data_IF_143702427126
#
_entry.id   IF_143702427126
#
_cell.length_a   1.000
_cell.length_b   1.000
_cell.length_c   1.000
_cell.angle_alpha   90.00
_cell.angle_beta   90.00
_cell.angle_gamma   90.00
#
_symmetry.space_group_name_H-M   'P 1'
#
loop_
_entity.id
_entity.type
_entity.pdbx_description
1 polymer ?
#
# COMPACT_ATOMS: atom_id res chain seq x y z
N UNK A 1 -27.90 -25.76 -6.76
CA UNK A 1 -26.72 -25.58 -7.60
C UNK A 1 -25.51 -25.11 -6.15
N UNK A 2 -25.57 -26.01 -5.17
CA UNK A 2 -24.20 -25.76 -4.13
C UNK A 2 -22.94 -25.74 -4.36
N UNK A 3 -22.35 -26.20 -5.51
CA UNK A 3 -20.93 -25.80 -5.62
C UNK A 3 -20.44 -24.96 -6.21
N UNK A 4 -21.15 -24.05 -6.45
CA UNK A 4 -20.54 -22.31 -6.71
C UNK A 4 -20.23 -21.62 -5.91
N UNK A 5 -20.87 -21.78 -4.29
CA UNK A 5 -20.39 -21.16 -3.22
C UNK A 5 -19.08 -21.80 -2.75
N UNK A 6 -18.69 -22.67 -2.73
CA UNK A 6 -17.77 -23.43 -2.08
C UNK A 6 -16.43 -23.19 -3.15
N UNK A 7 -16.72 -23.27 -4.18
CA UNK A 7 -15.41 -22.53 -5.69
C UNK A 7 -14.96 -21.24 -5.15
N UNK A 8 -15.84 -20.28 -4.88
CA UNK A 8 -15.73 -19.17 -4.34
C UNK A 8 -14.90 -18.89 -3.32
N UNK A 9 -15.39 -19.50 -2.37
CA UNK A 9 -14.59 -19.62 -1.06
C UNK A 9 -13.53 -20.12 -0.74
N UNK A 10 -13.22 -21.69 -1.17
CA UNK A 10 -11.47 -21.87 -1.31
C UNK A 10 -10.52 -20.91 -1.98
N UNK A 11 -11.10 -20.08 -2.97
CA UNK A 11 -10.41 -19.44 -3.95
C UNK A 11 -9.86 -17.97 -2.48
N UNK A 12 -11.00 -17.41 -1.98
CA UNK A 12 -10.76 -16.55 -0.96
C UNK A 12 -9.47 -16.70 -0.08
N UNK A 13 -9.39 -17.86 0.12
CA UNK A 13 -8.34 -17.56 1.49
C UNK A 13 -6.84 -18.62 0.56
N UNK A 14 -6.91 -18.80 -0.50
CA UNK A 14 -6.08 -19.91 -1.77
C UNK A 14 -4.73 -18.29 -1.98
N UNK A 15 -5.24 -17.41 -2.32
CA UNK A 15 -4.21 -16.08 -2.14
C UNK A 15 -4.63 -15.25 -0.85
N UNK A 16 -3.43 -15.82 -0.11
CA UNK A 16 -3.12 -14.87 1.30
C UNK A 16 -3.41 -12.83 0.59
N UNK A 17 -4.48 -12.19 0.79
CA UNK A 17 -4.01 -10.86 -0.06
C UNK A 17 -2.43 -10.60 0.75
N UNK A 18 -2.17 -10.80 -0.16
CA UNK A 18 -0.55 -10.55 0.09
C UNK A 18 -0.73 -9.59 1.42
N UNK A 19 -0.31 -10.80 2.73
CA UNK A 19 0.01 -10.10 3.79
C UNK A 19 0.80 -8.58 3.96
N UNK A 20 -0.48 -7.29 4.29
CA UNK A 20 -0.04 -6.03 3.56
C UNK A 20 0.81 -5.48 5.10
N UNK A 21 2.34 -5.73 4.37
CA UNK A 21 3.68 -5.22 5.29
C UNK A 21 2.81 -4.03 6.09
N UNK A 22 2.46 -4.69 7.68
CA UNK A 22 1.82 -3.58 8.41
C UNK A 22 2.66 -2.15 8.52
N UNK A 23 4.10 -2.66 8.96
CA UNK A 23 4.83 -1.54 9.08
C UNK A 23 4.97 -1.00 7.57
N UNK A 24 5.13 -1.53 6.52
CA UNK A 24 5.24 -0.72 5.26
C UNK A 24 4.00 0.09 4.63
N UNK A 25 2.98 -0.17 5.48
CA UNK A 25 1.81 0.41 5.21
C UNK A 25 1.71 1.69 6.33
N UNK A 26 2.48 1.37 7.35
CA UNK A 26 2.34 2.74 8.32
C UNK A 26 3.43 3.47 7.98
N UNK A 27 4.71 3.30 7.41
CA UNK A 27 5.77 3.80 7.06
C UNK A 27 4.83 4.92 5.61
N UNK A 28 4.25 4.20 4.84
CA UNK A 28 3.30 4.99 4.01
C UNK A 28 2.82 6.10 4.46
N UNK A 29 1.68 6.02 4.78
CA UNK A 29 0.99 6.70 6.10
C UNK A 29 1.86 8.31 6.70
N UNK A 30 2.85 7.47 7.14
CA UNK A 30 3.47 8.91 7.55
C UNK A 30 4.10 9.59 6.83
N UNK A 31 4.85 9.13 5.42
CA UNK A 31 5.26 9.65 4.07
C UNK A 31 4.12 10.38 3.32
N UNK A 32 2.85 10.05 3.39
CA UNK A 32 1.94 11.12 3.21
C UNK A 32 1.93 12.27 4.09
N UNK A 33 1.56 12.38 5.08
CA UNK A 33 1.51 12.86 6.59
C UNK A 33 2.93 13.62 6.36
N UNK A 34 4.08 13.62 6.01
CA UNK A 34 5.28 14.29 5.47
C UNK A 34 5.08 15.59 4.31
N UNK A 35 4.48 14.66 3.36
CA UNK A 35 4.15 15.36 2.00
C UNK A 35 3.23 16.22 1.95
N UNK A 36 2.58 16.40 3.35
CA UNK A 36 1.52 17.85 3.64
C UNK A 36 1.96 18.30 4.48
N UNK A 37 3.25 18.36 5.09
CA UNK A 37 3.79 19.31 6.42
C UNK A 37 5.13 19.62 5.77
N UNK A 38 5.63 18.82 5.22
CA UNK A 38 7.34 19.10 4.93
C UNK A 38 7.39 19.28 3.35
N UNK A 39 6.46 18.93 2.32
CA UNK A 39 7.16 18.81 1.17
C UNK A 39 6.98 17.68 0.64
N UNK A 40 7.32 17.26 -0.36
CA UNK A 40 7.19 15.91 -1.64
C UNK A 40 8.52 15.58 -1.39
N UNK A 41 9.36 16.54 -1.87
CA UNK A 41 11.20 16.07 -1.52
C UNK A 41 11.45 15.16 -0.17
N UNK A 42 10.72 15.91 1.00
CA UNK A 42 11.82 15.21 2.01
C UNK A 42 10.59 14.09 2.49
N UNK A 43 9.14 14.07 2.20
CA UNK A 43 8.76 12.81 2.37
C UNK A 43 9.16 11.66 0.88
N UNK A 44 9.99 11.99 0.21
CA UNK A 44 10.38 11.13 -1.09
C UNK A 44 11.69 10.49 -0.80
N UNK A 45 12.26 11.38 0.44
CA UNK A 45 13.70 11.02 1.10
C UNK A 45 13.41 10.23 2.25
N UNK A 46 12.59 10.22 3.03
CA UNK A 46 12.12 9.45 4.56
C UNK A 46 11.39 7.94 3.43
N UNK A 47 11.04 7.68 2.91
CA UNK A 47 10.56 6.79 1.89
C UNK A 47 11.40 5.53 1.40
N UNK A 48 12.28 6.50 0.71
CA UNK A 48 13.44 5.79 0.19
C UNK A 48 14.87 5.45 1.42
N UNK A 49 14.89 6.21 2.70
CA UNK A 49 15.74 5.53 3.57
C UNK A 49 14.92 4.14 4.07
N UNK A 50 14.01 4.28 4.84
CA UNK A 50 13.04 3.17 5.02
C UNK A 50 12.61 1.85 4.06
N UNK A 51 13.53 2.12 3.07
CA UNK A 51 13.84 0.79 1.69
C UNK A 51 12.62 0.54 1.10
N UNK A 52 11.60 1.69 1.43
CA UNK A 52 10.35 1.04 0.47
C UNK A 52 10.06 1.65 -1.20
N UNK A 53 9.95 0.36 -1.85
CA UNK A 53 10.18 0.25 -2.97
C UNK A 53 9.67 1.59 -3.77
N UNK A 54 10.66 1.61 -4.90
CA UNK A 54 10.17 3.02 -5.91
C UNK A 54 8.86 3.09 -6.23
N UNK A 55 8.08 1.89 -6.73
CA UNK A 55 6.75 2.13 -7.41
C UNK A 55 5.81 2.14 -6.49
N UNK A 56 5.81 1.99 -5.12
CA UNK A 56 5.21 2.24 -4.11
C UNK A 56 5.21 3.79 -3.41
N UNK A 57 6.43 4.37 -3.46
CA UNK A 57 6.82 5.57 -3.74
C UNK A 57 5.96 6.57 -4.66
N UNK A 58 6.14 6.06 -5.98
CA UNK A 58 5.53 7.20 -6.75
C UNK A 58 4.15 6.69 -6.79
N UNK A 59 3.12 5.69 -6.78
CA UNK A 59 2.26 5.68 -6.78
C UNK A 59 1.82 6.61 -5.10
N UNK A 60 2.22 6.51 -4.29
CA UNK A 60 1.71 7.43 -3.29
C UNK A 60 1.60 8.57 -3.42
N UNK A 61 2.68 9.27 -4.00
CA UNK A 61 2.97 10.24 -3.90
C UNK A 61 2.64 11.14 -5.22
N UNK A 62 2.42 10.58 -6.12
CA UNK A 62 2.15 11.34 -7.58
C UNK A 62 0.74 11.01 -8.07
N UNK A 63 0.10 9.78 -7.50
CA UNK A 63 -1.40 8.92 -7.77
C UNK A 63 -2.41 8.96 -6.80
N UNK A 64 -2.73 10.69 -6.18
CA UNK A 64 -3.71 10.45 -4.23
C UNK A 64 -5.09 9.45 -4.58
N UNK A 65 -5.82 9.26 -6.20
CA UNK A 65 -6.37 8.83 -7.00
C UNK A 65 -6.59 7.23 -6.19
N UNK A 66 -5.02 6.54 -6.33
CA UNK A 66 -4.65 5.01 -6.19
C UNK A 66 -4.59 4.79 -4.51
N UNK A 67 -4.45 5.85 -3.99
CA UNK A 67 -4.22 5.70 -2.60
C UNK A 67 -5.29 5.00 -1.75
N UNK A 68 -6.81 4.58 -2.17
CA UNK A 68 -7.48 3.93 -1.42
C UNK A 68 -7.51 2.45 -1.56
N UNK A 69 -6.57 2.22 -2.15
CA UNK A 69 -6.28 0.24 -2.20
C UNK A 69 -4.86 -0.19 -1.45
N UNK A 70 -4.35 0.70 -0.97
CA UNK A 70 -3.13 0.49 0.42
C UNK A 70 -3.80 0.07 1.96
#
# INVERSE_FOLDING_TARGET
>A
MPGCRRRKTMRKYARPLRRRDITTRFLVDIGIYYQDVLGQARAMTFLRHQEIPEPVIQRVLYTPELRRHY
#
